data_IF_232712654565
#
_entry.id   IF_232712654565
#
_cell.length_a   1.000
_cell.length_b   1.000
_cell.length_c   1.000
_cell.angle_alpha   90.00
_cell.angle_beta   90.00
_cell.angle_gamma   90.00
#
_symmetry.space_group_name_H-M   'P 1'
#
loop_
_entity.id
_entity.type
_entity.pdbx_description
1 polymer ?
#
# COMPACT_ATOMS: atom_id res chain seq x y z
N UNK A 1 -1.37 -15.36 31.21
CA UNK A 1 -1.67 -14.65 32.81
C UNK A 1 -0.90 -14.08 33.54
N UNK A 2 0.11 -14.33 34.03
CA UNK A 2 1.12 -13.88 35.00
C UNK A 2 1.66 -12.62 34.27
N UNK A 3 2.14 -12.04 33.27
CA UNK A 3 1.91 -10.90 32.69
C UNK A 3 0.99 -9.98 33.30
N UNK A 4 -0.58 -10.07 32.90
CA UNK A 4 -1.57 -9.06 33.42
C UNK A 4 -1.12 -9.05 34.64
N UNK A 5 -0.91 -9.95 35.73
CA UNK A 5 -0.84 -9.72 37.36
C UNK A 5 0.17 -8.74 37.73
N UNK A 6 1.61 -8.79 37.10
CA UNK A 6 2.44 -8.08 37.09
C UNK A 6 2.09 -6.88 36.83
N UNK A 7 1.53 -6.36 35.81
CA UNK A 7 1.23 -4.96 35.54
C UNK A 7 -0.21 -4.30 36.12
N UNK A 8 -1.27 -5.12 36.12
CA UNK A 8 -2.45 -4.46 36.71
C UNK A 8 -2.72 -5.04 37.95
N UNK A 9 -2.16 -6.23 38.53
CA UNK A 9 -2.71 -6.76 39.71
C UNK A 9 -3.62 -7.56 40.08
N UNK A 10 -4.05 -8.21 39.05
CA UNK A 10 -5.23 -8.74 38.82
C UNK A 10 -4.92 -10.06 38.41
N UNK A 11 -5.31 -11.71 38.95
CA UNK A 11 -5.59 -13.08 37.93
C UNK A 11 -6.92 -12.93 36.99
N UNK A 12 -6.20 -12.77 35.63
CA UNK A 12 -7.06 -13.56 34.51
C UNK A 12 -7.11 -14.89 34.59
N UNK A 13 -8.86 -15.24 34.57
CA UNK A 13 -8.76 -16.96 33.82
C UNK A 13 -8.58 -17.25 32.58
N UNK A 14 -7.87 -18.41 31.99
CA UNK A 14 -7.96 -18.87 30.52
C UNK A 14 -9.46 -18.35 29.91
N UNK A 15 -10.36 -18.99 30.59
CA UNK A 15 -11.60 -18.52 29.90
C UNK A 15 -12.24 -17.05 29.84
N UNK A 16 -11.81 -16.30 30.99
CA UNK A 16 -11.82 -14.96 30.70
C UNK A 16 -10.82 -14.30 29.53
N UNK A 17 -10.08 -14.69 29.24
CA UNK A 17 -9.08 -14.65 27.74
C UNK A 17 -9.43 -14.75 26.73
N UNK A 18 -9.89 -15.96 26.78
CA UNK A 18 -10.65 -16.61 25.39
C UNK A 18 -12.10 -15.85 25.22
N UNK A 19 -12.71 -15.31 26.35
CA UNK A 19 -14.08 -14.78 25.71
C UNK A 19 -13.78 -13.43 25.53
N UNK A 20 -12.81 -12.93 26.18
CA UNK A 20 -12.32 -10.98 25.40
C UNK A 20 -11.89 -11.69 24.34
N UNK A 21 -11.24 -12.23 23.29
CA UNK A 21 -10.39 -12.73 22.56
C UNK A 21 -11.37 -13.37 21.43
N UNK A 22 -12.45 -14.35 21.43
CA UNK A 22 -13.63 -14.51 20.81
C UNK A 22 -14.42 -12.86 20.44
N UNK A 23 -15.10 -12.20 21.70
CA UNK A 23 -15.64 -10.70 21.30
C UNK A 23 -14.99 -9.98 20.74
N UNK A 24 -13.67 -9.70 20.82
CA UNK A 24 -12.81 -9.00 20.04
C UNK A 24 -12.86 -9.65 18.20
N UNK A 25 -12.77 -10.52 17.90
CA UNK A 25 -12.97 -11.60 17.07
C UNK A 25 -13.81 -11.17 15.94
N UNK A 26 -15.49 -11.45 16.86
CA UNK A 26 -16.31 -11.34 16.16
C UNK A 26 -16.49 -9.55 15.87
N UNK A 27 -16.18 -8.35 16.71
CA UNK A 27 -16.02 -6.94 16.20
C UNK A 27 -15.04 -6.80 15.01
N UNK A 28 -13.96 -7.79 15.05
CA UNK A 28 -13.49 -7.58 14.01
C UNK A 28 -13.59 -8.27 12.55
N UNK A 29 -14.65 -8.99 12.62
CA UNK A 29 -15.36 -9.59 11.45
C UNK A 29 -16.43 -9.00 11.21
N UNK A 30 -17.45 -8.48 11.68
CA UNK A 30 -18.10 -7.26 11.75
C UNK A 30 -17.94 -6.10 11.21
N UNK A 31 -16.90 -6.05 11.71
CA UNK A 31 -16.00 -4.52 11.55
C UNK A 31 -15.49 -4.61 9.24
N UNK A 32 -15.09 -5.93 9.25
CA UNK A 32 -14.52 -6.42 7.90
C UNK A 32 -15.12 -6.84 6.99
N UNK A 33 -16.65 -6.99 7.54
CA UNK A 33 -18.09 -6.96 6.68
C UNK A 33 -18.63 -6.16 6.33
N UNK A 34 -18.52 -5.04 7.04
CA UNK A 34 -19.63 -4.05 7.39
C UNK A 34 -19.99 -2.92 5.80
N UNK A 35 -20.72 -2.37 5.24
CA UNK A 35 -21.53 -1.91 4.26
C UNK A 35 -19.83 -1.12 3.62
N UNK A 36 -19.67 -0.31 3.18
CA UNK A 36 -18.76 0.46 2.38
C UNK A 36 -19.23 1.54 1.37
N UNK A 37 -18.92 2.94 1.29
CA UNK A 37 -19.66 3.70 0.05
C UNK A 37 -19.61 3.04 -1.36
N UNK A 38 -20.24 3.41 -1.47
CA UNK A 38 -20.67 3.59 -3.26
C UNK A 38 -19.33 3.91 -3.73
N UNK A 39 -18.32 5.42 -3.81
CA UNK A 39 -18.20 5.67 -4.39
C UNK A 39 -16.44 6.59 -3.55
N UNK A 40 -15.34 5.90 -4.13
CA UNK A 40 -14.12 6.42 -3.38
C UNK A 40 -13.45 7.00 -4.36
N UNK A 41 -12.99 7.77 -4.42
CA UNK A 41 -11.83 9.12 -5.04
C UNK A 41 -10.15 8.41 -5.22
N UNK A 42 -10.08 7.60 -3.97
CA UNK A 42 -8.16 7.62 -3.92
C UNK A 42 -8.44 5.93 -3.49
N UNK A 43 -8.32 5.19 -3.46
CA UNK A 43 -7.83 3.56 -3.08
C UNK A 43 -5.99 3.57 -3.13
N UNK A 44 -5.96 3.39 -2.03
CA UNK A 44 -4.20 2.92 -1.86
C UNK A 44 -4.40 1.33 -1.33
N UNK A 45 -3.69 0.35 -2.09
CA UNK A 45 -3.76 -0.85 -2.06
C UNK A 45 -2.11 -1.22 -1.66
N UNK A 46 -1.96 -1.96 -0.87
CA UNK A 46 -0.71 -2.50 0.08
C UNK A 46 -0.60 -4.03 0.28
N UNK A 47 0.82 -4.57 0.48
CA UNK A 47 0.49 -5.93 0.57
C UNK A 47 1.94 -5.38 1.79
N UNK A 48 1.93 -6.31 2.95
CA UNK A 48 3.22 -6.36 3.73
C UNK A 48 3.34 -7.66 4.07
N UNK A 49 4.66 -8.20 4.44
CA UNK A 49 4.59 -9.92 4.85
C UNK A 49 5.13 -9.48 6.25
N UNK A 50 4.21 -10.27 7.25
CA UNK A 50 4.50 -10.49 8.28
C UNK A 50 4.70 -12.19 8.74
N UNK A 51 5.80 -12.31 9.66
CA UNK A 51 5.77 -13.66 10.38
C UNK A 51 5.22 -13.93 11.48
N UNK A 52 4.20 -14.48 11.14
CA UNK A 52 3.08 -15.33 12.18
C UNK A 52 3.65 -16.58 12.64
N UNK A 53 3.89 -16.70 14.29
CA UNK A 53 4.22 -17.69 14.95
C UNK A 53 2.62 -18.81 15.75
N UNK A 54 2.83 -19.79 14.41
CA UNK A 54 1.66 -20.81 14.78
C UNK A 54 2.34 -22.01 14.95
N UNK A 55 1.73 -22.67 16.27
CA UNK A 55 1.89 -24.33 16.70
C UNK A 55 3.63 -24.53 16.47
N UNK A 56 4.25 -23.55 17.09
CA UNK A 56 5.62 -23.62 17.40
C UNK A 56 6.29 -23.50 16.01
N UNK A 57 5.91 -23.40 14.81
CA UNK A 57 6.49 -23.08 13.65
C UNK A 57 6.19 -21.17 13.35
N UNK A 58 7.33 -20.66 12.70
CA UNK A 58 7.27 -19.22 12.05
C UNK A 58 6.89 -19.59 10.89
N UNK A 59 5.58 -19.15 9.97
CA UNK A 59 5.31 -18.73 8.84
C UNK A 59 5.05 -17.25 8.29
N UNK A 60 5.89 -17.23 6.98
CA UNK A 60 5.64 -15.64 6.72
C UNK A 60 4.39 -15.54 5.71
N UNK A 61 3.69 -14.55 6.29
CA UNK A 61 1.98 -14.25 5.63
C UNK A 61 1.77 -12.65 5.25
N UNK A 62 1.41 -12.74 3.77
CA UNK A 62 0.93 -11.61 2.99
C UNK A 62 -0.58 -10.76 3.79
N UNK A 63 -0.35 -9.60 4.45
CA UNK A 63 -0.79 -9.04 5.15
C UNK A 63 -1.78 -7.87 3.63
N UNK A 64 -2.67 -7.94 3.26
CA UNK A 64 -3.18 -7.39 2.05
C UNK A 64 -4.13 -6.09 2.63
N UNK A 65 -3.77 -4.61 2.18
CA UNK A 65 -4.58 -3.52 3.50
C UNK A 65 -4.97 -2.78 2.20
N UNK A 66 -6.21 -2.43 2.44
CA UNK A 66 -7.33 -0.96 1.50
C UNK A 66 -7.44 -0.21 2.31
N UNK A 67 -6.91 1.15 1.91
CA UNK A 67 -7.16 2.45 2.51
C UNK A 67 -7.59 3.05 1.33
N UNK A 68 -8.50 3.51 1.49
CA UNK A 68 -10.09 4.28 0.46
C UNK A 68 -10.03 6.03 0.93
N UNK A 69 -10.04 7.08 0.51
CA UNK A 69 -10.40 8.17 0.68
C UNK A 69 -12.29 8.48 0.01
N UNK A 70 -12.87 8.62 0.47
CA UNK A 70 -14.44 9.20 0.00
C UNK A 70 -14.05 10.58 -0.91
N UNK A 71 -15.14 11.25 -1.57
CA UNK A 71 -15.33 12.51 -1.88
C UNK A 71 -15.22 13.76 -0.90
N UNK A 72 -15.23 13.48 0.16
CA UNK A 72 -15.16 14.43 1.37
C UNK A 72 -13.76 14.38 2.02
N UNK A 73 -13.06 13.59 1.39
CA UNK A 73 -11.65 13.16 1.69
C UNK A 73 -11.39 12.33 2.89
N UNK A 74 -12.57 11.86 3.44
CA UNK A 74 -12.28 11.15 4.56
C UNK A 74 -11.82 10.01 4.36
N UNK A 75 -10.98 9.55 5.15
CA UNK A 75 -9.65 8.63 5.56
C UNK A 75 -10.87 6.94 6.09
N UNK A 76 -10.43 6.40 5.29
CA UNK A 76 -10.98 5.01 5.94
C UNK A 76 -10.68 3.83 5.55
N UNK A 77 -10.33 2.92 6.37
CA UNK A 77 -9.75 1.45 5.69
C UNK A 77 -10.51 0.38 5.24
N UNK A 78 -10.96 0.37 4.34
CA UNK A 78 -11.87 -1.03 3.71
C UNK A 78 -11.71 -2.11 4.38
N UNK A 79 -10.51 -2.60 4.33
CA UNK A 79 -10.61 -4.18 4.64
C UNK A 79 -9.05 -4.62 5.04
N UNK A 80 -8.66 -5.69 5.80
CA UNK A 80 -7.50 -6.42 6.20
C UNK A 80 -7.49 -7.36 5.77
N UNK A 81 -7.03 -8.47 4.78
CA UNK A 81 -6.76 -9.70 4.87
C UNK A 81 -5.74 -10.14 5.02
N UNK A 82 -5.49 -12.04 5.13
CA UNK A 82 -4.49 -12.50 5.28
C UNK A 82 -4.57 -13.36 4.04
N UNK A 83 -3.06 -13.49 3.32
CA UNK A 83 -3.17 -14.52 3.09
C UNK A 83 -2.01 -15.35 2.96
N UNK A 84 -1.46 -16.39 2.07
CA UNK A 84 -0.04 -17.44 2.38
C UNK A 84 1.06 -16.48 1.82
N UNK A 85 0.68 -15.70 0.29
CA UNK A 85 1.88 -15.20 -0.63
C UNK A 85 0.74 -13.88 -1.63
N UNK A 86 1.30 -12.95 -1.57
CA UNK A 86 0.89 -11.73 -2.44
C UNK A 86 0.89 -12.78 -3.89
N UNK A 87 -0.67 -12.20 -4.70
CA UNK A 87 -0.91 -12.83 -5.70
C UNK A 87 -2.46 -11.85 -6.42
N UNK A 88 -1.96 -11.81 -8.17
CA UNK A 88 -3.44 -11.84 -9.08
C UNK A 88 -4.62 -11.83 -8.03
N UNK A 89 -4.85 -13.33 -8.11
CA UNK A 89 -5.99 -14.07 -7.92
C UNK A 89 -6.54 -13.34 -6.31
N UNK A 90 -5.77 -13.47 -5.31
CA UNK A 90 -6.22 -13.22 -4.54
C UNK A 90 -6.04 -11.19 -4.00
N UNK A 91 -5.67 -10.56 -5.22
CA UNK A 91 -5.84 -9.46 -5.20
C UNK A 91 -7.58 -8.76 -6.20
N UNK A 92 -7.61 -9.84 -7.22
CA UNK A 92 -9.17 -10.01 -7.57
C UNK A 92 -10.43 -10.26 -6.53
N UNK A 93 -10.32 -11.62 -5.56
CA UNK A 93 -11.25 -11.49 -4.84
C UNK A 93 -11.52 -10.49 -3.58
N UNK A 94 -9.72 -9.53 -3.37
CA UNK A 94 -10.61 -8.33 -2.64
C UNK A 94 -11.02 -7.65 -3.43
N UNK A 95 -10.80 -7.38 -4.55
CA UNK A 95 -11.46 -6.21 -5.23
C UNK A 95 -13.47 -6.51 -5.30
N UNK A 96 -13.46 -8.08 -5.76
CA UNK A 96 -15.07 -8.55 -5.85
C UNK A 96 -15.45 -8.47 -4.29
N UNK A 97 -14.79 -8.24 -3.13
CA UNK A 97 -15.25 -8.24 -2.10
C UNK A 97 -15.62 -7.01 -1.34
N UNK A 98 -15.09 -6.06 -1.78
CA UNK A 98 -14.64 -4.54 -1.43
C UNK A 98 -16.17 -4.24 -2.25
N UNK A 99 -16.56 -4.39 -3.59
CA UNK A 99 -17.60 -4.37 -4.63
C UNK A 99 -18.78 -4.86 -3.67
N UNK A 100 -18.83 -6.54 -3.96
CA UNK A 100 -20.15 -7.11 -2.88
C UNK A 100 -20.55 -6.16 -1.57
N UNK A 101 -19.46 -5.73 -1.02
CA UNK A 101 -20.15 -4.63 0.19
C UNK A 101 -20.34 -3.28 -0.19
N UNK A 102 -20.31 -3.09 -1.35
CA UNK A 102 -21.64 -1.52 -1.70
C UNK A 102 -20.38 -0.67 -2.48
N UNK A 103 -18.78 -1.02 -2.86
CA UNK A 103 -18.10 -0.15 -3.57
C UNK A 103 -19.11 -0.06 -4.99
N UNK A 104 -19.53 0.91 -5.81
CA UNK A 104 -19.60 0.71 -7.02
C UNK A 104 -18.55 1.25 -8.17
N UNK A 105 -18.12 2.17 -7.95
CA UNK A 105 -17.03 2.91 -8.49
C UNK A 105 -15.60 3.36 -7.63
N UNK A 106 -14.36 3.89 -8.92
CA UNK A 106 -12.98 4.31 -7.61
C UNK A 106 -12.77 5.03 -8.72
N UNK A 107 -12.30 6.08 -8.53
CA UNK A 107 -11.73 6.99 -9.16
C UNK A 107 -10.32 6.70 -9.96
N UNK A 108 -9.77 6.53 -8.73
CA UNK A 108 -7.60 6.38 -8.29
C UNK A 108 -7.66 5.30 -7.88
N UNK A 109 -6.61 4.14 -8.35
CA UNK A 109 -5.96 3.26 -7.36
C UNK A 109 -4.92 3.51 -7.71
N UNK A 110 -3.70 3.26 -6.23
CA UNK A 110 -2.13 3.54 -6.10
C UNK A 110 -1.82 1.97 -5.68
N UNK A 111 -1.18 1.29 -6.41
CA UNK A 111 -0.82 -0.05 -6.26
C UNK A 111 0.77 -0.56 -6.47
N UNK A 112 1.61 -1.49 -5.76
CA UNK A 112 2.75 -1.76 -6.33
C UNK A 112 2.47 -2.21 -7.67
N UNK A 113 3.73 -2.99 -8.51
CA UNK A 113 3.76 -3.11 -9.70
C UNK A 113 3.58 -4.84 -9.68
N UNK A 114 2.41 -5.35 -9.10
CA UNK A 114 2.13 -6.70 -9.26
C UNK A 114 1.67 -7.46 -10.41
N UNK A 115 2.24 -8.54 -11.10
CA UNK A 115 1.76 -8.65 -12.83
C UNK A 115 0.69 -8.96 -12.57
N UNK A 116 -0.61 -8.23 -13.59
CA UNK A 116 -2.08 -8.96 -13.89
C UNK A 116 -2.74 -7.99 -12.46
N UNK A 117 -2.07 -7.35 -12.03
CA UNK A 117 -3.56 -6.35 -10.97
C UNK A 117 -3.94 -5.10 -11.76
N UNK A 118 -2.97 -4.35 -12.12
CA UNK A 118 -3.40 -3.52 -12.94
C UNK A 118 -4.53 -3.87 -13.89
N UNK A 119 -4.84 -5.00 -14.69
CA UNK A 119 -5.86 -5.66 -15.88
C UNK A 119 -6.93 -6.11 -14.26
N UNK A 120 -6.70 -6.73 -13.42
CA UNK A 120 -7.66 -7.24 -12.84
C UNK A 120 -8.54 -5.92 -11.81
N UNK A 121 -7.52 -4.60 -11.57
CA UNK A 121 -8.60 -3.33 -10.92
C UNK A 121 -9.55 -2.96 -12.25
N UNK A 122 -8.56 -2.81 -13.15
CA UNK A 122 -9.67 -2.42 -14.79
C UNK A 122 -10.83 -3.34 -14.90
N UNK A 123 -10.90 -4.22 -14.84
CA UNK A 123 -11.67 -5.75 -15.11
C UNK A 123 -12.90 -5.03 -13.82
N UNK A 124 -12.20 -4.87 -12.55
CA UNK A 124 -13.83 -4.74 -11.84
C UNK A 124 -13.98 -3.58 -11.86
N UNK A 125 -13.71 -2.56 -12.04
CA UNK A 125 -13.89 -1.16 -11.61
C UNK A 125 -13.33 -0.04 -13.08
N UNK A 126 -14.30 -0.21 -14.15
CA UNK A 126 -13.86 -0.17 -15.68
C UNK A 126 -13.18 1.62 -15.75
N UNK A 127 -13.65 2.04 -15.15
CA UNK A 127 -13.22 3.90 -15.63
C UNK A 127 -12.39 3.79 -14.28
N UNK A 128 -11.19 3.02 -13.82
CA UNK A 128 -10.49 2.91 -12.77
C UNK A 128 -8.91 3.52 -13.61
N UNK A 129 -8.71 5.12 -13.16
CA UNK A 129 -7.24 5.48 -13.27
C UNK A 129 -6.22 4.58 -12.19
N UNK A 130 -5.38 3.35 -12.87
CA UNK A 130 -4.47 3.09 -11.96
C UNK A 130 -2.56 3.59 -12.64
N UNK A 131 -2.25 4.14 -11.11
CA UNK A 131 -1.75 4.96 -10.10
C UNK A 131 0.27 3.97 -9.78
N UNK A 132 1.17 3.50 -10.53
CA UNK A 132 2.16 2.73 -9.47
C UNK A 132 2.47 4.02 -8.72
N UNK A 133 2.84 2.87 -7.34
CA UNK A 133 2.99 3.73 -6.36
C UNK A 133 4.55 4.09 -6.58
N UNK A 134 4.90 5.59 -6.29
CA UNK A 134 5.72 5.77 -6.54
C UNK A 134 7.25 5.63 -5.39
N UNK A 135 6.23 5.29 -4.09
CA UNK A 135 7.63 4.97 -3.12
C UNK A 135 7.93 4.23 -3.30
N UNK A 136 7.22 2.48 -3.82
CA UNK A 136 7.17 1.42 -4.28
C UNK A 136 8.71 1.62 -5.52
N UNK A 137 8.15 2.62 -6.40
CA UNK A 137 9.24 2.55 -7.30
C UNK A 137 10.69 2.95 -6.62
N UNK A 138 10.70 4.01 -6.10
CA UNK A 138 11.71 4.58 -5.35
C UNK A 138 12.95 3.42 -4.20
N UNK A 139 11.68 2.52 -3.54
CA UNK A 139 12.39 1.56 -3.03
C UNK A 139 13.31 0.65 -3.59
N UNK A 140 12.43 0.14 -4.83
CA UNK A 140 12.96 -0.41 -5.90
C UNK A 140 14.27 -0.15 -6.31
N UNK A 141 14.21 1.13 -6.38
CA UNK A 141 15.74 1.82 -7.38
C UNK A 141 16.53 1.22 -6.14
N UNK A 142 16.45 2.06 -5.01
CA UNK A 142 17.06 2.05 -3.82
C UNK A 142 17.91 0.69 -3.33
N UNK A 143 17.80 -0.34 -3.95
CA UNK A 143 17.77 -1.77 -4.13
C UNK A 143 19.43 -1.85 -4.66
N UNK A 144 19.46 -1.32 -5.70
CA UNK A 144 20.57 -0.78 -6.65
C UNK A 144 21.77 -0.01 -6.64
N UNK A 145 21.35 0.71 -5.17
CA UNK A 145 22.08 1.93 -4.90
C UNK A 145 23.00 1.77 -3.37
N UNK A 146 24.05 1.84 -2.91
CA UNK A 146 24.49 1.85 -1.94
C UNK A 146 23.89 2.66 -0.67
N UNK A 147 23.43 2.37 0.16
CA UNK A 147 23.11 3.11 1.45
C UNK A 147 23.35 4.60 1.85
N UNK A 148 25.01 4.86 1.61
CA UNK A 148 25.32 6.12 1.84
C UNK A 148 24.89 7.19 0.71
N UNK A 149 23.89 6.35 -0.21
CA UNK A 149 23.85 7.31 -1.82
C UNK A 149 22.01 7.35 -1.02
N UNK A 150 21.76 6.74 -0.48
CA UNK A 150 20.13 6.95 -0.41
C UNK A 150 19.10 8.22 -0.43
N UNK A 151 20.13 9.26 0.22
CA UNK A 151 19.54 10.74 0.61
C UNK A 151 19.84 11.19 -1.14
N UNK A 152 21.17 11.27 -1.30
CA UNK A 152 21.27 12.21 -2.92
C UNK A 152 20.39 11.46 -3.95
N UNK A 153 20.01 10.40 -4.23
CA UNK A 153 19.57 9.60 -5.01
C UNK A 153 17.85 9.87 -4.82
N UNK A 154 17.22 9.60 -3.69
CA UNK A 154 15.91 9.88 -3.60
C UNK A 154 15.71 11.46 -3.40
N UNK A 155 16.07 12.07 -3.36
CA UNK A 155 15.83 13.69 -3.23
C UNK A 155 16.03 13.80 -4.81
N UNK A 156 17.03 13.74 -5.88
CA UNK A 156 17.04 13.69 -7.56
C UNK A 156 15.74 13.10 -7.85
N UNK A 157 15.39 11.99 -7.48
CA UNK A 157 13.85 11.24 -7.78
C UNK A 157 12.79 12.08 -7.70
N UNK A 158 12.55 12.90 -6.50
CA UNK A 158 11.99 13.44 -5.81
C UNK A 158 11.57 15.20 -7.05
N UNK A 159 12.77 15.21 -7.75
CA UNK A 159 13.06 16.63 -8.82
C UNK A 159 12.13 16.05 -10.09
N UNK A 160 12.22 14.68 -10.34
CA UNK A 160 11.63 14.10 -10.94
C UNK A 160 9.93 13.92 -10.88
N UNK A 161 8.96 12.73 -9.92
CA UNK A 161 8.15 13.10 -9.56
C UNK A 161 7.45 14.65 -9.61
N UNK A 162 8.36 15.09 -8.96
CA UNK A 162 8.03 16.75 -8.41
C UNK A 162 7.46 17.75 -9.30
N UNK A 163 8.29 17.67 -10.44
CA UNK A 163 8.05 18.52 -11.47
C UNK A 163 7.25 19.21 -11.88
N UNK A 164 7.37 20.45 -11.86
CA UNK A 164 6.09 21.28 -12.18
C UNK A 164 5.35 20.73 -13.98
N UNK A 165 5.70 19.67 -14.93
CA UNK A 165 5.50 19.71 -16.34
C UNK A 165 5.67 18.51 -16.61
N UNK A 166 5.64 17.69 -17.50
CA UNK A 166 6.32 16.55 -18.06
C UNK A 166 7.56 16.90 -19.04
N UNK A 167 7.61 18.27 -19.25
CA UNK A 167 9.16 18.29 -19.60
C UNK A 167 10.08 18.68 -19.36
N UNK A 168 9.55 19.24 -17.98
CA UNK A 168 10.82 19.33 -16.74
C UNK A 168 10.78 18.02 -16.07
N UNK A 169 9.93 17.22 -15.91
CA UNK A 169 10.28 15.75 -15.54
C UNK A 169 11.39 14.96 -16.38
N UNK A 170 11.02 15.09 -17.51
CA UNK A 170 11.74 14.76 -18.18
C UNK A 170 13.29 15.23 -18.52
N UNK A 171 13.05 16.09 -18.66
CA UNK A 171 14.70 16.90 -18.14
C UNK A 171 15.70 16.57 -16.92
N UNK A 172 14.38 16.43 -15.47
CA UNK A 172 15.24 16.07 -14.61
C UNK A 172 15.72 14.27 -14.57
N UNK A 173 14.68 13.50 -15.50
CA UNK A 173 15.15 12.24 -15.03
C UNK A 173 16.29 12.21 -16.47
N UNK A 174 16.74 12.70 -17.34
CA UNK A 174 17.67 13.11 -18.26
C UNK A 174 19.27 13.01 -17.49
N UNK A 175 18.86 14.25 -16.69
CA UNK A 175 19.85 14.32 -15.38
C UNK A 175 20.08 13.27 -14.16
N UNK A 176 18.58 12.41 -13.81
CA UNK A 176 19.09 11.55 -12.90
C UNK A 176 19.74 10.65 -14.17
N UNK A 177 19.35 9.92 -14.83
CA UNK A 177 20.37 9.00 -15.78
C UNK A 177 22.06 9.33 -15.77
N UNK A 178 21.64 10.35 -16.46
CA UNK A 178 23.38 10.71 -16.35
C UNK A 178 24.58 10.84 -14.82
N UNK A 179 23.58 11.49 -13.92
CA UNK A 179 24.44 11.27 -12.32
C UNK A 179 24.30 9.79 -11.84
N UNK A 180 23.27 8.94 -12.56
CA UNK A 180 23.23 7.49 -11.95
C UNK A 180 23.45 6.24 -12.64
N UNK A 181 24.56 6.79 -14.17
CA UNK A 181 24.69 6.01 -15.14
C UNK A 181 25.79 4.45 -14.61
N UNK A 182 26.27 4.82 -13.40
CA UNK A 182 27.33 3.26 -12.90
C UNK A 182 26.42 2.68 -11.81
N UNK A 183 24.88 2.91 -11.66
CA UNK A 183 23.76 1.67 -11.26
C UNK A 183 22.64 2.03 -12.68
N UNK A 184 23.10 0.70 -13.45
CA UNK A 184 21.84 1.08 -14.35
C UNK A 184 20.59 0.13 -14.08
N UNK A 185 20.33 -0.63 -12.68
CA UNK A 185 19.33 -1.09 -12.36
C UNK A 185 18.39 -0.15 -11.98
N UNK A 186 18.69 0.98 -10.93
CA UNK A 186 17.88 1.49 -10.56
C UNK A 186 17.48 2.68 -11.78
N UNK A 187 17.92 2.92 -12.59
CA UNK A 187 17.38 3.20 -13.72
C UNK A 187 16.44 2.67 -14.63
N UNK A 188 16.71 1.52 -14.88
CA UNK A 188 15.72 0.57 -15.31
C UNK A 188 14.64 0.43 -14.97
N UNK A 189 14.18 0.71 -13.12
CA UNK A 189 12.73 0.49 -12.46
C UNK A 189 12.22 2.05 -13.08
N UNK A 190 12.75 3.12 -13.35
CA UNK A 190 11.93 4.09 -13.63
C UNK A 190 11.77 4.26 -15.55
N UNK A 191 12.72 3.81 -16.62
CA UNK A 191 12.38 3.37 -17.71
C UNK A 191 10.98 2.48 -17.70
N UNK A 192 11.29 1.34 -17.29
CA UNK A 192 10.15 0.42 -17.65
C UNK A 192 8.88 1.13 -16.74
N UNK A 193 8.62 1.79 -15.99
CA UNK A 193 7.64 2.78 -15.34
C UNK A 193 7.27 4.11 -16.01
N UNK A 194 7.65 4.25 -16.86
CA UNK A 194 8.03 6.10 -17.31
C UNK A 194 6.40 6.30 -17.67
N UNK A 195 5.88 5.27 -18.35
CA UNK A 195 4.24 5.90 -18.42
C UNK A 195 3.52 5.85 -17.65
N UNK A 196 3.42 4.98 -16.52
CA UNK A 196 2.87 5.53 -15.00
C UNK A 196 3.17 7.02 -14.40
N UNK A 197 4.65 7.22 -14.19
CA UNK A 197 5.36 8.46 -14.12
C UNK A 197 4.91 9.68 -14.90
N UNK A 198 4.39 9.55 -16.37
CA UNK A 198 4.08 10.55 -17.19
C UNK A 198 2.57 10.96 -17.05
N UNK A 199 1.59 9.62 -16.35
CA UNK A 199 0.37 9.76 -16.47
C UNK A 199 -0.12 10.30 -15.12
N UNK A 200 0.85 10.81 -14.10
CA UNK A 200 0.96 11.91 -12.79
C UNK A 200 0.64 13.22 -13.77
N UNK A 201 0.95 13.53 -14.49
CA UNK A 201 1.47 14.91 -15.12
C UNK A 201 -0.06 15.47 -16.10
N UNK A 202 -0.88 14.24 -16.10
CA UNK A 202 -2.03 14.55 -16.82
C UNK A 202 -2.79 15.24 -15.81
N UNK A 203 -2.83 15.31 -14.96
CA UNK A 203 -3.60 16.19 -13.33
C UNK A 203 -2.71 16.98 -12.85
N UNK A 204 -3.62 17.90 -12.04
CA UNK A 204 -3.36 19.32 -11.37
C UNK A 204 -2.36 18.80 -10.02
N UNK A 205 -1.52 19.53 -9.50
CA UNK A 205 -0.28 19.65 -8.63
C UNK A 205 -1.03 19.35 -7.81
N UNK A 206 -2.19 19.50 -7.52
CA UNK A 206 -3.18 18.62 -6.02
C UNK A 206 -3.35 17.34 -6.04
N UNK A 207 -3.74 16.78 -7.05
CA UNK A 207 -4.18 15.53 -7.26
C UNK A 207 -2.71 14.90 -7.26
N UNK A 208 -2.21 15.46 -8.35
CA UNK A 208 -0.64 14.65 -8.12
C UNK A 208 0.14 14.56 -6.49
N UNK A 209 -0.14 15.51 -6.00
CA UNK A 209 0.53 15.25 -4.41
C UNK A 209 -0.25 14.07 -3.62
N UNK A 210 -1.17 14.13 -3.56
CA UNK A 210 -2.26 12.91 -3.38
C UNK A 210 -1.48 11.41 -3.95
N UNK A 211 -1.45 11.64 -5.11
CA UNK A 211 -0.83 9.80 -6.24
C UNK A 211 0.22 9.79 -5.10
N UNK A 212 0.89 10.13 -4.94
CA UNK A 212 2.80 10.69 -4.57
C UNK A 212 2.82 9.84 -3.09
N UNK A 213 1.88 10.82 -2.49
CA UNK A 213 1.94 11.02 -1.07
C UNK A 213 1.09 9.30 -0.45
N UNK A 214 1.93 8.59 0.29
CA UNK A 214 1.29 7.29 0.87
C UNK A 214 1.77 7.27 1.90
N UNK A 215 1.93 8.59 2.57
CA UNK A 215 2.49 8.71 4.13
C UNK A 215 0.94 7.75 5.13
N UNK A 216 -0.39 7.94 4.55
CA UNK A 216 -1.47 7.36 5.34
C UNK A 216 -1.41 6.01 5.28
N UNK A 217 -1.35 5.60 4.16
CA UNK A 217 -1.36 3.47 4.28
C UNK A 217 0.39 3.89 4.98
N UNK A 218 1.77 4.42 4.65
CA UNK A 218 2.97 3.80 4.99
C UNK A 218 3.04 3.82 6.82
N UNK A 219 1.88 4.87 7.29
CA UNK A 219 1.75 5.05 8.48
C UNK A 219 0.60 3.94 9.27
N UNK A 220 -0.10 3.39 8.43
CA UNK A 220 -1.11 2.15 9.01
C UNK A 220 0.35 0.87 8.60
N UNK A 221 0.86 1.02 7.97
CA UNK A 221 1.81 -0.60 7.39
C UNK A 221 2.58 -0.27 8.71
N UNK A 222 3.56 1.10 9.39
CA UNK A 222 4.16 0.93 10.65
C UNK A 222 3.61 0.46 11.99
N UNK A 223 1.95 0.83 12.21
CA UNK A 223 1.97 0.28 12.96
C UNK A 223 1.43 -1.03 12.83
N UNK A 224 1.17 -1.78 12.06
CA UNK A 224 1.30 -3.84 11.87
C UNK A 224 2.29 -4.03 12.52
N UNK A 225 3.52 -3.06 11.76
CA UNK A 225 4.79 -3.94 11.70
C UNK A 225 5.36 -3.77 13.51
N UNK A 226 4.51 -3.14 14.26
CA UNK A 226 5.36 -2.44 15.65
C UNK A 226 4.60 -4.12 16.24
N UNK A 227 3.36 -4.40 15.98
CA UNK A 227 2.42 -5.33 16.35
C UNK A 227 2.81 -6.38 16.55
N UNK A 228 3.32 -6.88 15.57
CA UNK A 228 3.70 -8.46 14.47
C UNK A 228 5.40 -8.42 14.47
N UNK A 229 5.98 -8.12 15.52
CA UNK A 229 7.45 -8.20 15.24
C UNK A 229 7.54 -9.44 16.89
#
# INVERSE_FOLDING_TARGET
>A
AGTIEEIYGFEISHETISAITDRVIETAREWQNRPLKKFYTFLFVDCLYVNIRKDLETKGCAVYVILGYDVDGIKDVLGIWIGDSEGKHYWMQIFDEIKSRGVEDVLFISMDGVSGLEEGAKSIFKDVVVQRCIVHLIRNSLKYIPSKDYKACTAQLKRVYGAPSLKAAEAEFECFKQAWSQYPGAISVWVRNWAHVEQLFHYGSAVRKIMYTTNAIEALNSGFRKVTR
#
